data_IF_907134055917
#
_entry.id   IF_907134055917
#
_cell.length_a   1.000
_cell.length_b   1.000
_cell.length_c   1.000
_cell.angle_alpha   90.00
_cell.angle_beta   90.00
_cell.angle_gamma   90.00
#
_symmetry.space_group_name_H-M   'P 1'
#
loop_
_entity.id
_entity.type
_entity.pdbx_description
1 polymer ?
#
# COMPACT_ATOMS: atom_id res chain seq x y z
N UNK A 1 -51.26 40.16 -3.73
CA UNK A 1 -50.00 40.18 -4.88
C UNK A 1 -48.55 40.65 -4.33
N UNK A 2 -47.79 39.92 -4.35
CA UNK A 2 -47.09 38.44 -5.19
C UNK A 2 -46.09 38.11 -4.79
N UNK A 3 -46.21 36.94 -4.82
CA UNK A 3 -43.85 36.33 -4.81
C UNK A 3 -43.33 36.44 -4.97
N UNK A 4 -42.21 35.93 -4.19
CA UNK A 4 -40.73 36.30 -5.05
C UNK A 4 -39.76 35.53 -4.07
N UNK A 5 -39.66 33.90 -3.41
CA UNK A 5 -38.59 33.94 -2.60
C UNK A 5 -37.45 33.35 -3.97
N UNK A 6 -36.21 33.70 -3.41
CA UNK A 6 -35.40 33.88 -4.36
C UNK A 6 -34.03 32.70 -3.16
N UNK A 7 -34.36 32.01 -3.03
CA UNK A 7 -33.60 30.40 -2.06
C UNK A 7 -31.99 30.89 -2.99
N UNK A 8 -30.92 30.89 -2.75
CA UNK A 8 -29.66 30.64 -3.33
C UNK A 8 -28.95 29.53 -2.51
N UNK A 9 -29.30 28.37 -3.07
CA UNK A 9 -28.46 27.66 -2.80
C UNK A 9 -26.67 27.63 -3.15
N UNK A 10 -25.79 27.99 -2.71
CA UNK A 10 -24.73 27.49 -2.50
C UNK A 10 -24.21 26.28 -2.83
N UNK A 11 -23.61 25.70 -3.93
CA UNK A 11 -23.57 24.42 -4.80
C UNK A 11 -22.06 24.03 -3.22
N UNK A 12 -22.54 22.75 -2.70
CA UNK A 12 -21.88 21.93 -2.54
C UNK A 12 -20.74 21.33 -3.50
N UNK A 13 -19.72 21.81 -3.73
CA UNK A 13 -18.53 21.33 -4.46
C UNK A 13 -18.54 19.87 -3.94
N UNK A 14 -18.96 19.15 -4.53
CA UNK A 14 -18.78 17.32 -4.32
C UNK A 14 -16.99 17.39 -5.17
N UNK A 15 -16.00 17.07 -4.15
CA UNK A 15 -14.92 16.60 -4.14
C UNK A 15 -15.54 15.25 -4.19
N UNK A 16 -15.71 14.70 -5.77
CA UNK A 16 -15.41 13.47 -5.95
C UNK A 16 -14.12 12.85 -6.13
N UNK A 17 -13.45 12.85 -4.55
CA UNK A 17 -12.34 11.59 -5.02
C UNK A 17 -12.92 10.51 -5.36
N UNK A 18 -13.19 10.28 -7.15
CA UNK A 18 -13.21 8.98 -7.69
C UNK A 18 -11.66 8.66 -7.29
N UNK A 19 -11.72 7.97 -6.22
CA UNK A 19 -10.38 7.17 -6.31
C UNK A 19 -10.33 5.88 -7.03
N UNK A 20 -9.89 6.19 -8.41
CA UNK A 20 -9.93 5.69 -9.27
C UNK A 20 -9.83 4.02 -9.19
N UNK A 21 -10.90 3.38 -9.30
CA UNK A 21 -10.64 2.06 -9.10
C UNK A 21 -10.05 1.46 -10.46
N UNK A 22 -8.58 1.44 -10.06
CA UNK A 22 -7.46 0.71 -10.91
C UNK A 22 -8.16 -0.02 -11.79
N UNK A 23 -8.75 0.27 -13.02
CA UNK A 23 -9.47 -1.08 -14.26
C UNK A 23 -8.21 -2.03 -14.62
N UNK A 24 -7.91 -3.02 -14.06
CA UNK A 24 -7.21 -3.82 -14.00
C UNK A 24 -8.38 -4.71 -14.84
N UNK A 25 -8.46 -4.58 -16.33
CA UNK A 25 -9.94 -5.75 -16.77
C UNK A 25 -10.05 -7.23 -16.28
N UNK A 26 -11.46 -7.31 -15.85
CA UNK A 26 -11.35 -8.80 -16.21
C UNK A 26 -10.71 -9.66 -14.67
N UNK A 27 -11.08 -8.84 -13.26
CA UNK A 27 -10.86 -9.35 -11.72
C UNK A 27 -12.00 -10.27 -11.60
N UNK A 28 -13.31 -10.78 -12.51
CA UNK A 28 -14.43 -11.52 -11.84
C UNK A 28 -13.92 -13.19 -11.64
N UNK A 29 -12.62 -13.52 -11.97
CA UNK A 29 -12.44 -14.89 -11.77
C UNK A 29 -10.99 -15.48 -11.69
N UNK A 30 -10.30 -14.40 -11.04
CA UNK A 30 -8.86 -14.82 -10.40
C UNK A 30 -8.79 -15.12 -9.00
N UNK A 31 -7.63 -16.03 -8.91
CA UNK A 31 -7.46 -16.62 -7.59
C UNK A 31 -6.70 -15.40 -7.26
N UNK A 32 -6.79 -15.57 -5.59
CA UNK A 32 -6.10 -14.57 -4.66
C UNK A 32 -4.42 -14.26 -5.03
N UNK A 33 -4.04 -15.94 -5.62
CA UNK A 33 -2.55 -16.16 -5.99
C UNK A 33 -2.31 -15.22 -7.17
N UNK A 34 -3.10 -15.07 -8.26
CA UNK A 34 -2.73 -14.01 -9.36
C UNK A 34 -3.19 -12.65 -8.84
N UNK A 35 -3.76 -12.24 -8.16
CA UNK A 35 -4.13 -11.15 -7.69
C UNK A 35 -2.94 -10.83 -7.00
N UNK A 36 -2.73 -11.21 -6.31
CA UNK A 36 -1.57 -11.16 -5.32
C UNK A 36 -0.21 -10.72 -6.13
N UNK A 37 0.18 -11.66 -7.32
CA UNK A 37 1.45 -11.76 -8.21
C UNK A 37 1.34 -10.01 -9.37
N UNK A 38 -0.03 -10.02 -9.90
CA UNK A 38 -0.08 -8.59 -10.42
C UNK A 38 0.33 -7.52 -9.37
N UNK A 39 -0.33 -7.58 -8.49
CA UNK A 39 -0.29 -6.53 -7.43
C UNK A 39 1.45 -6.25 -7.45
N UNK A 40 2.41 -7.42 -6.99
CA UNK A 40 3.78 -7.10 -6.93
C UNK A 40 4.64 -6.69 -7.73
N UNK A 41 3.88 -7.38 -9.21
CA UNK A 41 4.62 -6.82 -10.59
C UNK A 41 4.64 -5.12 -10.42
N UNK A 42 2.67 -4.94 -10.53
CA UNK A 42 2.97 -3.06 -10.22
C UNK A 42 3.45 -2.43 -9.39
N UNK A 43 3.92 -3.10 -8.02
CA UNK A 43 4.62 -2.50 -6.83
C UNK A 43 6.18 -2.42 -7.09
N UNK A 44 6.60 -3.59 -8.07
CA UNK A 44 8.31 -3.64 -9.32
C UNK A 44 8.77 -2.44 -9.55
N UNK A 45 7.70 -2.34 -10.70
CA UNK A 45 7.38 -1.26 -12.03
C UNK A 45 7.43 -0.04 -11.47
N UNK A 46 6.52 0.00 -10.50
CA UNK A 46 6.61 1.41 -9.26
C UNK A 46 7.55 2.05 -8.79
N UNK A 47 8.00 0.88 -7.71
CA UNK A 47 9.64 0.96 -7.47
C UNK A 47 10.49 1.63 -8.49
N UNK A 48 10.62 1.18 -9.59
CA UNK A 48 11.43 1.34 -10.53
C UNK A 48 11.44 3.04 -10.92
N UNK A 49 9.88 2.65 -11.32
CA UNK A 49 9.69 4.64 -11.43
C UNK A 49 9.91 5.38 -10.28
N UNK A 50 9.56 4.88 -8.85
CA UNK A 50 10.28 6.12 -7.63
C UNK A 50 11.57 6.38 -7.85
N UNK A 51 12.31 5.12 -8.38
CA UNK A 51 14.00 5.14 -8.29
C UNK A 51 14.57 6.18 -9.23
N UNK A 52 13.56 6.42 -10.81
CA UNK A 52 13.89 7.21 -11.69
C UNK A 52 13.51 8.49 -11.08
N UNK A 53 12.54 8.70 -10.92
CA UNK A 53 12.08 10.00 -9.91
C UNK A 53 12.68 10.75 -9.41
N UNK A 54 13.33 10.17 -8.31
CA UNK A 54 14.00 10.56 -7.19
C UNK A 54 15.57 11.27 -7.70
N UNK A 55 16.01 10.96 -9.46
CA UNK A 55 16.92 11.70 -10.23
C UNK A 55 16.74 13.56 -10.65
N UNK A 56 15.42 13.44 -9.87
CA UNK A 56 14.58 14.99 -10.40
C UNK A 56 14.76 15.58 -9.23
N UNK A 57 14.23 14.85 -8.09
CA UNK A 57 14.42 15.60 -6.27
C UNK A 57 13.22 16.90 -6.53
N UNK A 58 11.92 16.16 -7.56
CA UNK A 58 10.94 16.95 -7.21
C UNK A 58 10.49 16.64 -5.76
N UNK A 59 10.05 17.72 -4.85
CA UNK A 59 9.47 17.96 -3.44
C UNK A 59 8.02 17.69 -3.35
N UNK A 60 7.44 18.25 -4.55
CA UNK A 60 5.62 17.88 -4.62
C UNK A 60 5.69 16.93 -5.32
N UNK A 61 6.11 16.28 -5.83
CA UNK A 61 6.02 14.24 -6.07
C UNK A 61 6.43 13.37 -4.66
N UNK A 62 7.50 14.01 -4.08
CA UNK A 62 7.90 12.93 -3.11
C UNK A 62 6.93 13.23 -2.23
N UNK A 63 5.98 14.76 -1.55
CA UNK A 63 4.85 14.85 -0.98
C UNK A 63 4.11 14.50 -1.20
N UNK A 64 3.86 14.07 -2.43
CA UNK A 64 2.52 13.00 -2.57
C UNK A 64 2.39 11.65 -2.35
N UNK A 65 3.14 11.34 -3.01
CA UNK A 65 3.75 9.68 -2.56
C UNK A 65 4.28 9.37 -1.16
N UNK A 66 4.49 10.62 -0.53
CA UNK A 66 4.56 9.75 1.16
C UNK A 66 3.19 9.95 1.73
N UNK A 67 2.46 11.22 1.09
CA UNK A 67 0.93 11.25 1.49
C UNK A 67 -0.13 9.82 1.08
N UNK A 68 0.19 9.55 -0.11
CA UNK A 68 -0.67 8.80 -0.49
C UNK A 68 -0.44 7.16 -0.18
N UNK A 69 1.15 6.72 -0.33
CA UNK A 69 2.14 5.88 0.53
C UNK A 69 1.94 5.39 1.10
N UNK A 70 1.34 6.11 2.26
CA UNK A 70 1.85 5.64 4.09
C UNK A 70 1.45 4.92 4.36
N UNK A 71 0.29 4.07 4.27
CA UNK A 71 -0.28 3.28 4.78
C UNK A 71 0.80 1.78 4.31
N UNK A 72 0.64 2.19 2.77
CA UNK A 72 1.63 0.71 2.58
C UNK A 72 2.61 0.29 2.30
N UNK A 73 3.66 1.86 2.57
CA UNK A 73 4.54 1.52 3.24
C UNK A 73 4.84 1.47 4.98
N UNK A 74 4.17 1.85 5.60
CA UNK A 74 3.88 1.17 7.23
C UNK A 74 3.55 -0.32 7.13
N UNK A 75 2.94 -1.05 6.33
CA UNK A 75 2.30 -2.31 5.99
C UNK A 75 3.73 -3.30 5.49
N UNK A 76 4.32 -2.35 4.72
CA UNK A 76 5.39 -3.50 4.10
C UNK A 76 6.59 -3.08 5.09
N UNK A 77 6.77 -1.85 6.10
CA UNK A 77 7.78 -1.91 7.07
C UNK A 77 7.84 -3.11 8.25
N UNK A 78 6.08 -3.04 8.59
CA UNK A 78 5.80 -4.26 9.66
C UNK A 78 6.07 -5.71 8.90
N UNK A 79 5.69 -6.23 7.73
CA UNK A 79 6.29 -7.00 7.26
C UNK A 79 7.37 -7.75 7.34
N UNK A 80 8.51 -6.39 6.73
CA UNK A 80 9.75 -6.64 6.77
C UNK A 80 10.41 -6.79 8.27
N UNK A 81 9.86 -6.29 9.34
CA UNK A 81 10.79 -6.22 10.17
C UNK A 81 10.15 -7.27 11.13
N UNK A 82 8.99 -7.91 11.29
CA UNK A 82 8.59 -9.13 11.07
C UNK A 82 9.57 -10.33 10.82
N UNK A 83 9.89 -10.46 9.84
CA UNK A 83 10.42 -11.51 9.12
C UNK A 83 11.82 -11.28 9.51
N UNK A 84 12.39 -10.23 9.85
CA UNK A 84 14.12 -9.89 10.52
C UNK A 84 14.01 -10.30 11.70
N UNK A 85 12.75 -10.10 12.35
CA UNK A 85 12.96 -10.68 13.70
C UNK A 85 13.06 -11.69 13.75
N UNK A 86 12.03 -12.41 12.91
CA UNK A 86 11.90 -13.98 12.88
C UNK A 86 13.39 -14.35 12.51
N UNK A 87 13.46 -13.90 11.56
CA UNK A 87 15.23 -14.55 11.06
C UNK A 87 16.49 -14.55 12.39
N UNK A 88 16.16 -13.56 13.26
CA UNK A 88 17.27 -12.86 14.19
C UNK A 88 16.73 -13.66 15.22
N UNK A 89 15.60 -14.36 15.69
CA UNK A 89 15.10 -14.83 16.98
C UNK A 89 14.91 -16.14 16.32
N UNK A 90 15.84 -16.99 16.34
CA UNK A 90 15.70 -18.25 16.57
C UNK A 90 15.72 -19.07 18.25
N UNK A 91 14.11 -18.92 18.39
CA UNK A 91 14.11 -19.83 19.23
C UNK A 91 13.06 -18.83 20.49
N UNK A 92 12.53 -18.11 19.95
CA UNK A 92 11.58 -17.28 21.09
C UNK A 92 10.95 -16.52 20.18
N UNK A 93 9.18 -17.43 20.26
CA UNK A 93 8.26 -16.91 19.60
C UNK A 93 8.10 -15.51 19.67
N UNK A 94 7.49 -14.66 18.94
CA UNK A 94 7.02 -13.09 19.40
C UNK A 94 5.61 -12.75 19.94
N UNK A 95 6.02 -12.86 20.71
CA UNK A 95 4.68 -12.89 21.47
C UNK A 95 3.38 -11.97 21.08
N UNK A 96 2.50 -12.86 20.56
CA UNK A 96 1.40 -12.48 19.30
C UNK A 96 0.37 -10.57 19.63
N UNK A 97 1.07 -10.29 20.72
CA UNK A 97 0.40 -8.82 21.07
C UNK A 97 1.17 -7.47 20.44
N UNK A 98 2.25 -7.29 20.03
CA UNK A 98 2.28 -6.04 19.53
C UNK A 98 1.83 -5.43 18.47
N UNK A 99 1.64 -4.25 18.39
CA UNK A 99 0.95 -3.74 17.44
C UNK A 99 1.19 -3.49 16.09
N UNK A 100 2.41 -4.04 15.75
CA UNK A 100 3.63 -4.26 14.79
C UNK A 100 2.55 -5.40 14.47
N UNK A 101 2.67 -6.66 14.57
CA UNK A 101 1.96 -8.21 14.56
C UNK A 101 0.54 -8.26 14.42
N UNK A 102 -0.63 -6.87 14.41
CA UNK A 102 -1.72 -7.15 13.98
C UNK A 102 -1.73 -7.21 12.69
N UNK A 103 -0.78 -5.91 11.75
CA UNK A 103 -0.81 -5.75 10.49
C UNK A 103 -0.41 -6.94 9.92
N UNK A 104 0.78 -7.44 10.62
CA UNK A 104 1.90 -8.83 9.91
C UNK A 104 0.94 -9.82 10.35
N UNK A 105 0.27 -10.31 10.94
CA UNK A 105 -0.55 -11.74 11.53
C UNK A 105 -0.67 -12.16 10.21
N UNK A 106 -1.07 -11.87 9.02
CA UNK A 106 -1.60 -13.00 7.80
C UNK A 106 0.06 -13.62 6.79
N UNK A 107 0.95 -12.52 7.31
CA UNK A 107 2.42 -12.46 6.49
C UNK A 107 3.10 -13.82 7.16
N UNK A 108 3.31 -14.16 6.16
CA UNK A 108 4.15 -15.55 6.14
C UNK A 108 5.83 -14.92 6.12
N UNK A 109 6.44 -15.50 6.98
CA UNK A 109 8.47 -15.20 6.80
C UNK A 109 8.79 -15.64 5.71
N UNK A 110 9.72 -15.06 4.89
CA UNK A 110 10.02 -16.00 3.69
C UNK A 110 11.40 -17.23 4.35
N UNK A 111 11.55 -17.98 4.54
CA UNK A 111 12.98 -18.67 4.45
C UNK A 111 14.58 -17.84 4.52
N UNK A 112 15.00 -17.43 5.47
CA UNK A 112 16.29 -17.32 4.79
C UNK A 112 17.01 -17.06 4.04
N UNK A 113 17.13 -16.43 2.95
CA UNK A 113 18.43 -17.06 1.22
C UNK A 113 19.41 -17.78 2.85
N UNK A 114 19.06 -19.30 2.82
CA UNK A 114 20.28 -20.07 2.73
C UNK A 114 21.25 -19.71 1.63
N UNK A 115 22.43 -19.50 1.18
CA UNK A 115 22.96 -19.64 0.59
C UNK A 115 22.81 -20.29 -0.31
N UNK A 116 22.49 -20.01 -1.42
CA UNK A 116 22.34 -20.54 -3.34
C UNK A 116 23.78 -21.99 -2.72
N UNK A 117 23.62 -22.42 -2.61
CA UNK A 117 24.91 -23.97 -1.79
C UNK A 117 23.70 -25.09 -2.18
N UNK A 118 23.46 -25.11 -3.49
CA UNK A 118 23.69 -26.46 -3.62
C UNK A 118 23.33 -26.50 -5.31
#
# INVERSE_FOLDING_TARGET
MAAGQGDSDIRDDKDSGDEGIIDVGGIENWSVGETMVTHAKLLQDFADGILYQAQFNDHRWGESLEREGASLFQLASHCLEHERQYNSTRGTLPTTWEKTAMSAMYYRTRPPRADALS
#
